data_IF_391683915581
#
_entry.id   IF_391683915581
#
_cell.length_a   1.000
_cell.length_b   1.000
_cell.length_c   1.000
_cell.angle_alpha   90.00
_cell.angle_beta   90.00
_cell.angle_gamma   90.00
#
_symmetry.space_group_name_H-M   'P 1'
#
loop_
_entity.id
_entity.type
_entity.pdbx_description
1 polymer ?
#
# COMPACT_ATOMS: atom_id res chain seq x y z
N UNK A 1 -60.01 -7.40 12.45
CA UNK A 1 -60.08 -8.78 12.64
C UNK A 1 -58.66 -9.40 12.53
N UNK A 2 -58.47 -10.18 13.14
CA UNK A 2 -57.95 -11.60 12.96
C UNK A 2 -56.31 -11.57 12.36
N UNK A 3 -55.06 -11.97 12.90
CA UNK A 3 -53.69 -11.67 11.91
C UNK A 3 -53.22 -13.33 11.55
N UNK A 4 -52.15 -13.35 10.67
CA UNK A 4 -51.35 -14.24 10.47
C UNK A 4 -50.09 -14.46 11.33
N UNK A 5 -49.68 -15.36 12.17
CA UNK A 5 -48.61 -15.81 12.64
C UNK A 5 -48.51 -17.06 11.94
N UNK A 6 -47.16 -17.79 12.28
CA UNK A 6 -46.45 -17.49 13.06
C UNK A 6 -44.67 -17.43 12.06
N UNK A 7 -43.95 -17.72 11.74
CA UNK A 7 -42.92 -18.32 13.15
C UNK A 7 -41.52 -18.26 13.44
N UNK A 8 -41.56 -17.95 14.62
CA UNK A 8 -40.19 -17.89 15.21
C UNK A 8 -39.28 -19.14 15.34
N UNK A 9 -37.82 -19.42 14.96
CA UNK A 9 -37.13 -20.05 15.27
C UNK A 9 -35.98 -20.03 16.17
N UNK A 10 -35.87 -20.28 17.37
CA UNK A 10 -34.69 -19.97 18.18
C UNK A 10 -34.30 -21.41 18.80
N UNK A 11 -33.14 -21.79 18.52
CA UNK A 11 -32.85 -22.84 19.37
C UNK A 11 -31.44 -22.88 20.23
N UNK A 12 -31.71 -22.85 21.44
CA UNK A 12 -30.50 -22.85 22.11
C UNK A 12 -30.24 -24.31 22.56
N UNK A 13 -28.71 -24.30 22.45
CA UNK A 13 -28.25 -25.92 23.27
C UNK A 13 -26.87 -25.68 24.14
N UNK A 14 -27.37 -24.76 25.55
CA UNK A 14 -26.49 -24.71 26.27
C UNK A 14 -26.34 -26.80 27.35
N UNK A 15 -25.66 -26.66 27.15
CA UNK A 15 -25.34 -28.17 27.91
C UNK A 15 -23.87 -27.98 28.62
N UNK A 16 -23.35 -27.52 29.84
CA UNK A 16 -22.23 -27.62 30.43
C UNK A 16 -21.98 -28.67 31.61
N UNK A 17 -21.34 -29.19 31.28
CA UNK A 17 -20.31 -30.28 32.73
C UNK A 17 -19.23 -29.67 33.00
N UNK A 18 -18.63 -29.15 34.01
CA UNK A 18 -17.58 -29.36 34.60
C UNK A 18 -16.78 -30.54 35.16
N UNK A 19 -15.68 -31.60 34.60
CA UNK A 19 -14.91 -31.93 35.79
C UNK A 19 -13.50 -31.76 35.84
N UNK A 20 -13.30 -31.40 37.67
CA UNK A 20 -11.74 -31.30 37.96
C UNK A 20 -11.17 -32.47 37.61
N UNK A 21 -9.92 -33.00 37.24
CA UNK A 21 -9.11 -33.40 37.81
C UNK A 21 -7.53 -32.93 37.55
N UNK A 22 -7.04 -32.18 38.42
CA UNK A 22 -5.69 -31.87 39.31
C UNK A 22 -4.66 -33.47 38.72
N UNK A 23 -3.73 -33.27 38.45
CA UNK A 23 -2.58 -34.13 38.50
C UNK A 23 -1.17 -33.15 38.57
N UNK A 24 -0.60 -33.91 39.55
CA UNK A 24 0.75 -33.29 40.34
C UNK A 24 1.87 -33.49 39.41
N UNK A 25 3.28 -32.62 39.65
CA UNK A 25 4.62 -33.09 39.82
C UNK A 25 5.01 -32.95 38.15
N UNK A 26 6.37 -32.98 38.21
CA UNK A 26 7.12 -32.80 39.11
C UNK A 26 8.17 -31.51 38.61
N UNK A 27 8.80 -30.52 39.62
CA UNK A 27 9.86 -29.83 39.40
C UNK A 27 11.19 -30.06 39.34
N UNK A 28 11.79 -30.46 38.07
CA UNK A 28 13.45 -30.64 38.37
C UNK A 28 13.99 -29.55 38.11
N UNK A 29 14.74 -29.10 38.97
CA UNK A 29 15.78 -28.04 39.14
C UNK A 29 16.93 -28.84 38.79
N UNK A 30 17.85 -28.21 37.63
CA UNK A 30 19.30 -28.73 37.41
C UNK A 30 19.94 -27.03 37.28
N UNK A 31 21.20 -26.83 38.21
CA UNK A 31 21.74 -25.47 37.51
C UNK A 31 22.79 -26.25 36.39
N UNK A 32 22.72 -24.63 35.59
CA UNK A 32 23.87 -24.59 34.96
C UNK A 32 25.13 -23.32 34.75
N UNK A 33 25.93 -23.43 35.49
CA UNK A 33 26.43 -22.11 35.56
C UNK A 33 27.41 -22.27 34.27
N UNK A 34 27.33 -21.07 33.57
CA UNK A 34 28.48 -20.75 32.34
C UNK A 34 30.16 -21.72 32.14
N UNK A 35 30.22 -21.86 30.71
CA UNK A 35 31.44 -21.64 30.27
C UNK A 35 31.62 -21.70 28.99
N UNK A 36 32.53 -20.75 28.23
CA UNK A 36 32.88 -20.59 27.54
C UNK A 36 33.97 -21.59 27.15
N UNK A 37 34.16 -22.05 25.78
CA UNK A 37 35.88 -21.87 24.85
C UNK A 37 35.55 -22.53 23.63
N UNK A 38 36.48 -21.91 22.55
CA UNK A 38 37.01 -22.30 21.23
C UNK A 38 35.98 -23.05 20.17
N UNK A 39 36.51 -22.19 19.07
CA UNK A 39 36.08 -22.90 17.63
C UNK A 39 37.74 -23.41 17.25
N UNK A 40 37.69 -24.69 16.63
CA UNK A 40 38.27 -25.56 15.29
C UNK A 40 37.94 -26.74 15.08
N UNK A 41 37.83 -26.65 13.95
CA UNK A 41 37.59 -28.20 13.13
C UNK A 41 36.97 -28.58 12.05
N UNK A 42 38.35 -28.56 10.84
CA UNK A 42 37.74 -28.97 9.12
C UNK A 42 37.52 -29.95 8.85
N UNK A 43 36.22 -29.24 7.73
CA UNK A 43 36.00 -29.98 6.89
C UNK A 43 35.58 -31.27 6.43
N UNK A 44 34.57 -32.13 6.61
CA UNK A 44 34.49 -33.11 5.26
C UNK A 44 33.18 -32.82 4.38
N UNK A 45 33.86 -33.08 3.35
CA UNK A 45 32.31 -32.73 2.27
C UNK A 45 31.45 -34.11 2.06
N UNK A 46 30.04 -33.66 1.80
CA UNK A 46 29.12 -34.87 1.68
C UNK A 46 28.08 -33.71 0.93
N UNK A 47 28.17 -34.31 -0.19
CA UNK A 47 27.29 -33.24 -1.69
C UNK A 47 25.73 -34.49 -1.15
N UNK A 48 24.62 -33.66 -0.32
CA UNK A 48 23.78 -34.19 -0.54
C UNK A 48 22.59 -33.43 -1.26
N UNK A 49 22.91 -33.63 -2.94
CA UNK A 49 21.59 -33.07 -3.50
C UNK A 49 20.46 -33.30 -3.11
N UNK A 50 20.01 -32.01 -2.16
CA UNK A 50 18.80 -31.64 -1.78
C UNK A 50 17.71 -31.70 -2.51
N UNK A 51 16.38 -31.76 -3.09
CA UNK A 51 15.50 -31.38 -3.33
C UNK A 51 15.90 -29.75 -3.48
N UNK A 52 15.29 -28.66 -4.60
CA UNK A 52 15.05 -27.75 -4.83
C UNK A 52 14.13 -27.21 -3.87
N UNK A 53 13.94 -27.02 -2.79
CA UNK A 53 12.34 -26.44 -1.85
C UNK A 53 12.77 -24.88 -2.73
N UNK A 54 11.52 -24.63 -3.69
CA UNK A 54 11.16 -23.64 -4.48
C UNK A 54 10.58 -23.40 -2.89
N UNK A 55 11.43 -22.47 -1.85
CA UNK A 55 10.83 -21.32 -1.03
C UNK A 55 10.41 -20.45 -2.24
N UNK A 56 8.69 -20.40 -2.43
CA UNK A 56 7.96 -18.80 -3.19
C UNK A 56 8.34 -17.72 -1.79
N UNK A 57 9.86 -17.48 -2.31
CA UNK A 57 9.84 -15.92 -1.59
C UNK A 57 8.76 -15.08 -2.13
N UNK A 58 7.95 -14.18 -1.22
CA UNK A 58 7.22 -13.26 -1.70
C UNK A 58 7.13 -12.28 -2.32
N UNK A 59 8.72 -12.27 -2.53
CA UNK A 59 8.82 -11.56 -3.92
C UNK A 59 8.43 -11.58 -5.99
N UNK A 60 7.87 -13.11 -5.72
CA UNK A 60 7.09 -13.39 -6.78
C UNK A 60 5.64 -13.38 -7.09
N UNK A 61 5.17 -12.71 -5.63
CA UNK A 61 3.61 -12.30 -5.93
C UNK A 61 3.53 -10.82 -6.35
N UNK A 62 4.37 -9.66 -6.02
CA UNK A 62 4.39 -8.53 -6.57
C UNK A 62 4.43 -8.52 -7.84
N UNK A 63 5.59 -9.11 -7.90
CA UNK A 63 6.45 -9.64 -9.76
C UNK A 63 4.75 -10.10 -10.66
N UNK A 64 3.89 -10.55 -10.21
CA UNK A 64 2.89 -11.17 -11.14
C UNK A 64 1.82 -10.48 -11.64
N UNK A 65 2.19 -10.50 -12.80
CA UNK A 65 1.58 -9.61 -13.75
C UNK A 65 2.12 -8.04 -14.06
N UNK A 66 3.27 -7.70 -13.27
CA UNK A 66 3.77 -6.25 -12.86
C UNK A 66 5.31 -6.10 -14.03
N UNK A 67 5.19 -5.52 -14.82
CA UNK A 67 6.26 -5.11 -15.75
C UNK A 67 6.70 -3.99 -15.06
N UNK A 68 8.02 -3.77 -14.73
CA UNK A 68 8.97 -2.21 -14.43
C UNK A 68 9.24 -1.71 -15.61
N UNK A 69 9.26 -0.24 -15.74
CA UNK A 69 9.85 0.39 -16.81
C UNK A 69 11.55 0.97 -16.42
N UNK A 70 12.29 1.04 -16.95
CA UNK A 70 13.68 1.55 -17.20
C UNK A 70 13.52 2.75 -18.20
N UNK A 71 13.98 4.01 -17.53
CA UNK A 71 14.30 5.39 -18.38
C UNK A 71 12.66 5.78 -19.02
N UNK A 72 11.66 5.53 -18.53
CA UNK A 72 10.15 5.51 -18.78
C UNK A 72 9.82 4.47 -20.01
N UNK A 73 10.40 3.42 -20.38
CA UNK A 73 10.41 2.49 -21.24
C UNK A 73 9.92 1.01 -21.12
N UNK A 74 8.97 0.65 -21.32
CA UNK A 74 8.73 -0.89 -20.93
C UNK A 74 9.38 -1.74 -22.22
N UNK A 75 10.45 -2.88 -21.86
CA UNK A 75 11.08 -3.52 -22.98
C UNK A 75 10.51 -4.68 -23.75
N UNK A 76 9.18 -5.28 -23.15
CA UNK A 76 8.54 -5.73 -23.41
C UNK A 76 7.25 -5.98 -23.79
N UNK A 77 6.77 -4.60 -24.51
CA UNK A 77 5.48 -4.21 -24.38
C UNK A 77 5.03 -4.78 -25.20
N UNK A 78 4.05 -5.23 -25.47
CA UNK A 78 3.20 -6.29 -26.48
C UNK A 78 1.90 -5.89 -26.76
N UNK A 79 1.50 -4.68 -26.31
CA UNK A 79 0.11 -4.35 -26.53
C UNK A 79 -0.15 -2.96 -27.25
N UNK A 80 0.94 -2.74 -28.35
CA UNK A 80 0.79 -1.27 -28.67
C UNK A 80 0.84 -0.13 -28.53
N UNK A 81 0.41 0.66 -29.45
CA UNK A 81 0.01 1.89 -28.42
C UNK A 81 -1.17 1.79 -27.64
N UNK A 82 -1.29 2.57 -26.96
CA UNK A 82 -2.58 3.21 -25.81
C UNK A 82 -2.40 4.00 -25.19
N UNK A 83 -3.60 4.49 -24.70
CA UNK A 83 -4.13 5.49 -24.07
C UNK A 83 -3.70 5.27 -22.72
N UNK A 84 -3.43 6.82 -21.74
CA UNK A 84 -3.32 7.35 -20.29
C UNK A 84 -4.50 7.95 -19.53
N UNK A 85 -5.18 7.36 -18.85
CA UNK A 85 -6.06 8.21 -18.58
C UNK A 85 -6.27 7.64 -16.89
N UNK A 86 -6.59 8.97 -16.35
CA UNK A 86 -7.28 9.17 -14.97
C UNK A 86 -8.54 9.40 -14.99
N UNK A 87 -9.24 8.39 -14.02
CA UNK A 87 -10.86 8.68 -13.56
C UNK A 87 -11.13 9.82 -12.69
N UNK A 88 -11.80 10.67 -13.46
CA UNK A 88 -11.99 11.81 -12.75
C UNK A 88 -13.88 11.55 -12.40
N UNK A 89 -14.43 12.38 -11.10
CA UNK A 89 -15.79 11.98 -11.17
C UNK A 89 -16.35 13.97 -10.75
N UNK A 90 -17.26 14.14 -11.53
CA UNK A 90 -18.03 15.00 -11.14
C UNK A 90 -19.38 14.99 -10.60
N UNK A 91 -19.58 15.67 -9.61
CA UNK A 91 -20.09 14.89 -8.67
C UNK A 91 -20.36 13.99 -7.73
N UNK A 92 -20.46 13.97 -6.23
CA UNK A 92 -21.18 12.24 -5.54
C UNK A 92 -22.40 11.12 -6.39
N UNK A 93 -22.71 11.64 -7.13
CA UNK A 93 -24.20 11.11 -7.92
C UNK A 93 -24.01 10.65 -9.28
N UNK A 94 -23.06 11.32 -9.98
CA UNK A 94 -22.83 10.73 -11.36
C UNK A 94 -22.83 9.06 -11.19
N UNK A 95 -23.30 8.47 -11.85
CA UNK A 95 -22.80 6.78 -12.08
C UNK A 95 -21.74 6.82 -12.55
N UNK A 96 -21.15 7.34 -13.40
CA UNK A 96 -19.99 7.31 -14.39
C UNK A 96 -18.86 8.14 -14.04
N UNK A 97 -17.58 7.32 -14.35
CA UNK A 97 -16.79 8.19 -13.69
C UNK A 97 -16.36 8.84 -15.24
N UNK A 98 -15.65 10.33 -16.13
CA UNK A 98 -15.39 10.36 -16.94
C UNK A 98 -13.68 10.06 -17.13
N UNK A 99 -13.03 10.41 -17.87
CA UNK A 99 -11.81 10.05 -18.32
C UNK A 99 -11.27 11.45 -18.77
N UNK A 100 -9.91 11.53 -17.78
CA UNK A 100 -9.22 12.68 -18.26
C UNK A 100 -7.93 11.89 -19.10
N UNK A 101 -7.77 12.07 -20.39
CA UNK A 101 -6.25 11.43 -20.93
C UNK A 101 -5.23 12.53 -20.52
N UNK A 102 -4.05 11.69 -20.13
CA UNK A 102 -3.28 12.52 -19.55
C UNK A 102 -1.93 11.67 -20.28
N UNK A 103 -1.69 10.76 -20.96
CA UNK A 103 -0.67 10.52 -21.61
C UNK A 103 -0.97 9.38 -23.05
N UNK A 104 -0.02 8.52 -22.97
CA UNK A 104 -0.02 7.31 -23.87
C UNK A 104 1.52 6.56 -23.57
N UNK A 105 1.05 5.57 -24.25
CA UNK A 105 2.04 4.28 -24.42
C UNK A 105 2.32 4.02 -26.04
N UNK A 106 3.76 4.36 -25.93
CA UNK A 106 3.72 4.02 -27.76
C UNK A 106 3.78 2.55 -28.08
N UNK A 107 4.00 2.26 -29.28
CA UNK A 107 4.42 1.18 -29.84
C UNK A 107 5.34 0.64 -29.26
N UNK A 108 6.42 1.10 -28.69
CA UNK A 108 7.57 0.88 -28.20
C UNK A 108 7.72 0.24 -27.17
N UNK A 109 6.68 0.98 -26.17
CA UNK A 109 6.35 0.95 -24.99
C UNK A 109 7.04 1.81 -24.02
N UNK A 110 7.28 2.79 -24.97
CA UNK A 110 8.22 4.29 -24.43
C UNK A 110 6.95 5.12 -23.37
N UNK A 111 6.88 5.34 -22.51
CA UNK A 111 5.49 6.50 -21.72
C UNK A 111 5.84 7.68 -22.02
N UNK A 112 4.78 8.55 -22.26
CA UNK A 112 4.54 10.14 -22.65
C UNK A 112 3.85 10.19 -21.47
N UNK A 113 3.79 11.01 -20.38
CA UNK A 113 2.83 11.88 -19.30
C UNK A 113 2.32 13.21 -20.13
N UNK A 114 1.28 13.96 -20.69
CA UNK A 114 0.84 15.05 -21.23
C UNK A 114 -0.32 15.35 -20.60
N UNK A 115 -0.04 16.08 -19.17
CA UNK A 115 -1.26 16.58 -18.45
C UNK A 115 -1.81 18.09 -18.99
N UNK A 116 -3.16 18.09 -18.74
CA UNK A 116 -3.92 19.37 -19.31
C UNK A 116 -3.08 20.53 -18.81
N UNK A 117 -2.81 21.53 -18.89
CA UNK A 117 -3.07 23.27 -18.00
C UNK A 117 -3.64 23.28 -17.05
N UNK A 118 -4.94 23.07 -16.77
CA UNK A 118 -6.31 23.20 -15.86
C UNK A 118 -7.12 21.61 -16.14
N UNK A 119 -7.44 21.42 -15.02
CA UNK A 119 -9.04 20.84 -15.25
C UNK A 119 -9.60 21.67 -13.96
N UNK A 120 -10.98 21.55 -13.95
CA UNK A 120 -12.20 21.83 -13.52
C UNK A 120 -12.11 20.83 -12.24
N UNK A 121 -11.96 21.02 -10.91
CA UNK A 121 -11.93 20.28 -9.52
C UNK A 121 -13.35 20.40 -8.94
N UNK A 122 -13.79 19.71 -8.24
CA UNK A 122 -14.89 19.82 -7.51
C UNK A 122 -15.10 19.34 -6.28
N UNK A 123 -13.70 19.08 -5.68
CA UNK A 123 -13.27 17.97 -4.76
C UNK A 123 -12.23 18.91 -3.89
N UNK A 124 -12.48 19.50 -2.32
CA UNK A 124 -11.80 20.60 -1.98
C UNK A 124 -11.05 19.48 -1.13
N UNK A 125 -9.56 20.25 -0.97
CA UNK A 125 -8.32 19.74 0.09
C UNK A 125 -8.72 19.36 1.41
N UNK A 126 -9.49 19.91 2.27
CA UNK A 126 -9.93 19.60 3.42
C UNK A 126 -11.39 18.55 3.48
N UNK A 127 -10.91 17.71 2.51
CA UNK A 127 -12.46 17.08 2.71
C UNK A 127 -11.10 15.56 2.58
N UNK A 128 -10.58 14.85 3.60
CA UNK A 128 -9.98 13.67 3.32
C UNK A 128 -10.14 12.71 2.80
N UNK A 129 -11.42 12.38 2.47
CA UNK A 129 -11.99 11.42 1.45
C UNK A 129 -11.72 11.69 0.21
N UNK A 130 -11.32 13.07 -0.67
CA UNK A 130 -10.70 13.46 -1.62
C UNK A 130 -9.08 13.15 -2.06
N UNK A 131 -8.30 12.61 -1.26
CA UNK A 131 -7.22 13.11 -1.08
C UNK A 131 -6.76 11.47 -1.38
N UNK A 132 -4.88 11.82 -1.97
CA UNK A 132 -4.76 10.38 -2.15
C UNK A 132 -3.92 9.94 -0.96
N UNK A 133 -4.13 9.99 -0.13
CA UNK A 133 -3.52 9.43 1.86
C UNK A 133 -4.28 8.82 2.15
N UNK A 134 -4.31 7.48 2.72
CA UNK A 134 -5.31 6.91 3.18
C UNK A 134 -4.83 6.46 4.52
N UNK A 135 -3.71 7.05 4.88
CA UNK A 135 -3.35 7.24 6.27
C UNK A 135 -4.20 8.16 7.38
N UNK A 136 -4.54 9.22 6.80
CA UNK A 136 -5.19 10.45 7.89
C UNK A 136 -6.64 9.80 8.72
N UNK A 137 -5.94 9.83 9.84
CA UNK A 137 -7.05 9.37 10.96
C UNK A 137 -8.26 10.83 11.55
N UNK A 138 -7.23 12.17 11.26
CA UNK A 138 -8.12 13.06 11.64
C UNK A 138 -7.60 14.28 10.97
N UNK A 139 -8.13 14.34 9.61
CA UNK A 139 -8.11 15.67 9.25
C UNK A 139 -7.88 17.07 9.92
N UNK A 140 -8.70 17.18 10.61
CA UNK A 140 -8.67 18.21 11.87
C UNK A 140 -6.92 18.68 12.64
N UNK A 141 -6.71 17.45 12.68
CA UNK A 141 -5.00 17.88 13.67
C UNK A 141 -4.00 18.41 12.72
N UNK A 142 -4.45 18.33 10.85
CA UNK A 142 -3.80 19.42 10.60
C UNK A 142 -4.06 20.49 10.05
N UNK A 143 -2.62 21.28 9.80
CA UNK A 143 -2.67 22.99 9.30
C UNK A 143 -3.08 22.93 8.11
N UNK A 144 -4.20 23.32 7.53
CA UNK A 144 -4.35 23.75 6.51
C UNK A 144 -5.00 25.27 5.84
N UNK A 145 -3.53 25.72 4.50
CA UNK A 145 -4.03 27.25 4.41
C UNK A 145 -4.64 26.90 2.92
N UNK A 146 -5.67 27.51 2.71
CA UNK A 146 -6.67 27.73 1.58
C UNK A 146 -7.06 26.40 1.65
N UNK A 147 -7.69 25.93 2.48
CA UNK A 147 -8.64 24.76 2.80
C UNK A 147 -9.74 24.23 1.24
N UNK A 148 -10.27 25.41 1.42
CA UNK A 148 -11.29 25.67 0.13
C UNK A 148 -10.95 25.40 -1.36
N UNK A 149 -9.30 25.59 -1.78
CA UNK A 149 -8.63 25.02 -2.52
C UNK A 149 -9.19 23.66 -3.39
N UNK A 150 -9.59 24.01 -5.01
CA UNK A 150 -9.91 22.84 -5.62
C UNK A 150 -8.75 21.82 -5.38
N UNK A 151 -9.07 20.94 -5.37
CA UNK A 151 -8.55 19.48 -5.53
C UNK A 151 -8.56 18.06 -6.43
N UNK A 152 -7.63 17.71 -7.08
CA UNK A 152 -7.66 16.23 -7.95
C UNK A 152 -6.57 15.83 -7.55
N UNK A 153 -6.72 14.21 -7.55
CA UNK A 153 -5.04 13.85 -7.14
C UNK A 153 -5.57 12.12 -7.25
N UNK A 154 -4.26 11.46 -7.71
CA UNK A 154 -4.23 10.02 -8.31
C UNK A 154 -2.60 9.21 -7.76
N UNK A 155 -3.06 8.03 -7.37
CA UNK A 155 -1.91 7.10 -7.25
C UNK A 155 -1.84 6.65 -8.43
N UNK A 156 -2.83 6.13 -8.94
CA UNK A 156 -2.81 5.51 -10.45
C UNK A 156 -3.35 6.05 -11.51
N UNK A 157 -2.79 5.75 -12.59
CA UNK A 157 -2.84 5.93 -14.23
C UNK A 157 -3.62 4.57 -14.79
N UNK A 158 -4.80 4.51 -15.07
CA UNK A 158 -4.62 3.38 -16.19
C UNK A 158 -4.46 3.33 -17.95
N UNK A 159 -4.48 2.54 -17.67
CA UNK A 159 -3.99 2.05 -18.97
C UNK A 159 -5.10 1.43 -19.86
N UNK A 160 -5.74 2.27 -20.87
CA UNK A 160 -6.94 1.64 -21.88
C UNK A 160 -6.17 1.62 -23.21
N UNK A 161 -7.15 0.66 -23.80
CA UNK A 161 -6.89 0.47 -25.74
C UNK A 161 -8.20 0.43 -25.97
N UNK A 162 -8.71 1.15 -26.91
CA UNK A 162 -10.22 1.01 -27.39
C UNK A 162 -11.02 0.97 -26.09
N UNK A 163 -11.11 1.69 -25.57
CA UNK A 163 -12.12 1.89 -24.24
C UNK A 163 -11.81 1.00 -23.03
N UNK A 164 -11.20 -0.48 -23.80
CA UNK A 164 -10.85 -1.44 -22.16
C UNK A 164 -9.74 -0.98 -21.61
N UNK A 165 -9.59 -0.97 -20.38
CA UNK A 165 -8.73 -1.14 -19.14
C UNK A 165 -8.15 -2.37 -19.31
N UNK A 166 -6.49 -1.96 -19.89
CA UNK A 166 -5.82 -3.11 -19.65
C UNK A 166 -4.93 -3.35 -18.38
N UNK A 167 -4.91 -2.62 -17.27
CA UNK A 167 -4.04 -2.22 -16.17
C UNK A 167 -4.19 -0.97 -15.84
N UNK A 168 -3.26 -0.60 -14.55
CA UNK A 168 -2.89 0.18 -14.28
C UNK A 168 -1.09 0.80 -13.83
N UNK A 169 -1.00 1.86 -14.14
CA UNK A 169 0.03 2.84 -13.98
C UNK A 169 0.57 3.07 -12.38
N UNK A 170 1.53 2.83 -11.73
CA UNK A 170 2.05 3.40 -10.47
C UNK A 170 3.53 3.95 -10.56
N UNK A 171 3.80 5.51 -10.11
CA UNK A 171 5.50 5.59 -10.06
C UNK A 171 5.95 5.67 -8.84
N UNK A 172 6.99 5.16 -8.68
CA UNK A 172 7.67 5.21 -7.26
C UNK A 172 9.09 4.14 -7.45
N UNK A 173 9.98 4.16 -6.63
CA UNK A 173 11.44 3.02 -6.39
C UNK A 173 10.46 1.66 -6.26
N UNK A 174 9.99 1.30 -5.97
CA UNK A 174 9.37 -0.47 -5.09
C UNK A 174 7.95 -0.72 -5.92
N UNK A 175 8.73 -2.10 -6.42
CA UNK A 175 6.92 -2.99 -7.09
C UNK A 175 6.48 -3.02 -5.49
N UNK A 176 6.61 -3.06 -4.38
CA UNK A 176 5.93 -3.44 -3.27
C UNK A 176 5.07 -2.50 -2.66
N UNK A 177 6.22 -0.83 -2.60
CA UNK A 177 5.54 0.18 -2.18
C UNK A 177 4.23 0.69 -2.84
N UNK A 178 5.04 0.92 -4.33
CA UNK A 178 3.77 1.27 -5.11
C UNK A 178 2.76 0.27 -5.32
N UNK A 179 2.57 -0.65 -4.71
CA UNK A 179 1.55 -1.69 -4.94
C UNK A 179 0.64 -1.48 -3.30
N UNK A 180 1.56 -1.42 -2.38
CA UNK A 180 0.71 -1.50 -0.60
C UNK A 180 0.04 -0.15 -0.72
N UNK A 181 0.90 0.85 -1.33
CA UNK A 181 0.44 2.45 -0.74
C UNK A 181 -1.28 2.50 -2.06
N UNK A 182 -1.32 2.16 -2.85
CA UNK A 182 -2.22 2.15 -3.55
C UNK A 182 -3.60 2.02 -3.63
N UNK A 183 -3.83 0.56 -2.35
CA UNK A 183 -4.87 0.75 -1.49
C UNK A 183 -4.85 0.94 0.10
N UNK A 184 -6.06 0.87 0.79
CA UNK A 184 -5.87 1.19 2.23
C UNK A 184 -5.71 -0.38 3.00
N UNK A 185 -6.27 -1.16 2.58
CA UNK A 185 -5.63 -2.89 3.08
C UNK A 185 -4.16 -3.11 3.08
N UNK A 186 -3.49 -2.53 2.54
CA UNK A 186 -2.03 -2.98 2.64
C UNK A 186 -1.39 -1.76 3.11
N UNK A 187 -1.95 -0.43 3.26
CA UNK A 187 -1.33 0.67 3.94
C UNK A 187 -0.48 0.28 5.25
N UNK A 188 -0.62 -0.34 5.49
CA UNK A 188 0.31 -0.69 7.16
C UNK A 188 1.79 -1.68 6.61
N UNK A 189 1.43 -1.58 5.56
CA UNK A 189 2.96 -3.03 5.48
C UNK A 189 4.28 -2.05 5.68
N UNK A 190 5.36 -2.39 5.93
CA UNK A 190 6.68 -1.84 6.06
C UNK A 190 7.56 -2.11 4.88
N UNK A 191 7.24 -2.73 4.08
CA UNK A 191 8.12 -2.04 2.68
C UNK A 191 8.57 -0.92 2.96
N UNK A 192 10.18 -0.50 2.71
CA UNK A 192 10.52 0.54 2.29
C UNK A 192 10.87 1.41 1.11
N UNK A 193 10.53 2.62 0.78
CA UNK A 193 10.89 3.22 -0.47
C UNK A 193 9.73 3.83 -0.54
N UNK A 194 9.03 4.29 -1.87
CA UNK A 194 8.32 5.28 -2.08
C UNK A 194 7.05 4.80 -3.51
N UNK A 195 5.98 5.89 -3.33
CA UNK A 195 4.78 6.16 -4.75
C UNK A 195 5.21 7.47 -4.88
N UNK A 196 4.62 7.73 -6.00
CA UNK A 196 4.62 9.54 -6.44
C UNK A 196 2.99 9.23 -6.96
N UNK A 197 2.47 10.34 -6.31
CA UNK A 197 0.98 10.63 -6.92
C UNK A 197 1.06 12.27 -7.87
N UNK A 198 -0.13 11.99 -8.61
CA UNK A 198 -0.19 13.16 -9.41
C UNK A 198 -1.20 14.04 -8.84
N UNK A 199 -1.00 15.41 -8.21
CA UNK A 199 -2.02 16.04 -7.65
C UNK A 199 -2.42 17.45 -8.26
N UNK A 200 -3.48 17.70 -8.77
CA UNK A 200 -3.87 19.21 -9.33
C UNK A 200 -4.20 19.70 -8.53
N UNK A 201 -3.73 21.14 -7.82
CA UNK A 201 -4.68 22.25 -7.49
C UNK A 201 -4.94 23.16 -7.99
N UNK A 202 -6.27 23.99 -8.10
CA UNK A 202 -6.54 25.32 -8.48
C UNK A 202 -6.18 26.12 -8.13
N UNK A 203 -5.31 26.68 -7.01
CA UNK A 203 -5.00 27.75 -6.08
C UNK A 203 -4.04 26.86 -4.98
N UNK A 204 -2.85 27.92 -4.84
CA UNK A 204 -1.63 27.76 -3.30
C UNK A 204 -2.46 27.20 -2.50
N UNK A 205 -2.19 25.99 -2.08
CA UNK A 205 -2.50 25.50 -0.54
C UNK A 205 -1.28 24.47 -0.09
N UNK A 206 -1.17 24.90 1.28
CA UNK A 206 -0.83 23.72 2.18
C UNK A 206 -1.28 23.22 3.41
N UNK A 207 -0.60 21.84 3.37
CA UNK A 207 -1.33 21.08 5.06
C UNK A 207 -0.46 20.14 5.28
N UNK A 208 -0.30 20.35 7.15
CA UNK A 208 1.32 20.42 7.56
C UNK A 208 0.57 20.03 9.03
N UNK A 209 1.48 18.92 9.46
CA UNK A 209 0.72 18.18 10.49
C UNK A 209 1.64 16.72 10.69
N UNK A 210 1.48 16.27 12.22
CA UNK A 210 2.17 15.19 12.36
C UNK A 210 1.25 14.22 12.77
N UNK A 211 0.98 13.19 12.87
CA UNK A 211 0.14 12.30 13.33
C UNK A 211 0.51 11.21 13.96
N UNK A 212 0.58 10.72 15.15
CA UNK A 212 1.29 9.70 16.05
C UNK A 212 0.13 8.79 16.41
N UNK A 213 0.50 7.35 16.36
CA UNK A 213 -0.29 6.30 16.61
C UNK A 213 0.02 4.76 17.60
N UNK A 214 -0.54 4.71 18.01
CA UNK A 214 -0.07 3.59 18.84
C UNK A 214 -0.78 2.26 18.92
N UNK A 215 -0.31 1.38 18.14
CA UNK A 215 -1.12 0.06 17.68
C UNK A 215 -0.48 -1.28 18.36
N UNK A 216 -1.50 -2.09 18.50
CA UNK A 216 -1.24 -3.50 19.13
C UNK A 216 -1.22 -4.21 17.99
N UNK A 217 -0.13 -4.76 16.96
CA UNK A 217 -0.09 -5.45 15.59
C UNK A 217 0.64 -6.50 15.66
N UNK A 218 0.03 -7.55 14.56
CA UNK A 218 -0.42 -8.62 14.64
C UNK A 218 0.09 -8.95 13.38
N UNK A 219 0.50 -10.07 12.85
CA UNK A 219 0.31 -10.52 11.37
C UNK A 219 -0.83 -12.34 11.62
N UNK A 220 -0.08 -12.79 12.36
CA UNK A 220 -0.12 -14.59 12.19
C UNK A 220 -0.09 -15.36 13.61
N UNK A 221 -0.35 -15.05 14.59
CA UNK A 221 -1.08 -16.11 15.77
C UNK A 221 -0.83 -15.87 17.33
N UNK A 222 0.59 -15.91 17.76
CA UNK A 222 1.18 -15.84 19.05
C UNK A 222 1.32 -14.78 19.57
N UNK A 223 2.36 -13.74 19.18
CA UNK A 223 2.95 -12.83 20.00
C UNK A 223 2.68 -11.67 18.74
N UNK A 224 2.05 -10.26 19.56
CA UNK A 224 1.56 -9.13 19.28
C UNK A 224 2.51 -8.25 19.54
N UNK A 225 3.28 -7.12 18.99
CA UNK A 225 3.80 -5.90 19.67
C UNK A 225 3.19 -4.44 19.25
N UNK A 226 3.74 -3.70 20.41
CA UNK A 226 3.39 -2.32 20.14
C UNK A 226 4.27 -1.57 19.02
N UNK A 227 3.48 -1.22 18.21
CA UNK A 227 3.83 -0.43 17.12
C UNK A 227 3.67 0.71 17.44
N UNK A 228 4.90 2.03 17.37
CA UNK A 228 4.10 3.22 16.89
C UNK A 228 4.21 3.77 15.86
N UNK A 229 3.55 4.40 15.10
CA UNK A 229 3.35 5.32 13.74
C UNK A 229 2.90 6.15 13.61
N UNK A 230 3.84 6.75 12.92
CA UNK A 230 4.51 8.18 13.01
C UNK A 230 3.89 8.42 11.24
N UNK A 231 2.71 9.64 10.95
CA UNK A 231 2.88 9.82 9.82
C UNK A 231 2.84 11.61 9.55
N UNK A 232 3.82 12.43 8.54
CA UNK A 232 4.17 12.83 8.46
C UNK A 232 3.52 14.07 7.36
N UNK A 233 2.93 15.31 7.84
CA UNK A 233 2.17 15.79 6.04
C UNK A 233 3.65 17.20 6.21
N UNK A 234 3.77 17.41 5.07
CA UNK A 234 4.88 18.26 4.56
C UNK A 234 4.52 19.35 3.15
N UNK A 235 3.41 19.33 3.35
CA UNK A 235 2.88 19.67 1.72
C UNK A 235 2.71 20.77 1.36
N UNK A 236 3.34 21.56 0.08
CA UNK A 236 3.05 22.93 -0.40
C UNK A 236 3.07 22.80 -2.04
N UNK A 237 1.69 22.89 -1.79
CA UNK A 237 0.78 22.58 -3.32
C UNK A 237 1.12 24.10 -4.10
N UNK A 238 1.43 24.14 -5.43
CA UNK A 238 1.28 25.19 -5.76
C UNK A 238 0.42 24.76 -6.80
N UNK A 239 -0.38 25.97 -7.55
CA UNK A 239 -1.32 25.63 -8.38
C UNK A 239 -1.09 24.94 -9.59
N UNK A 240 -1.97 24.32 -10.53
CA UNK A 240 -1.56 23.13 -11.25
C UNK A 240 -1.14 22.00 -10.95
N UNK A 241 -0.54 21.37 -11.52
CA UNK A 241 -0.11 19.99 -11.08
C UNK A 241 1.10 20.08 -10.19
N UNK A 242 1.44 18.88 -9.44
CA UNK A 242 2.10 18.62 -8.50
C UNK A 242 2.71 17.37 -8.28
N UNK A 243 3.39 16.87 -7.71
CA UNK A 243 4.16 15.44 -7.77
C UNK A 243 4.28 15.62 -6.17
N UNK A 244 3.36 14.54 -5.98
CA UNK A 244 2.92 14.21 -3.94
C UNK A 244 3.94 12.84 -3.98
N UNK A 245 5.23 12.78 -3.06
CA UNK A 245 5.31 11.82 -2.95
C UNK A 245 4.82 10.94 -1.15
N UNK A 246 5.01 9.76 -1.42
CA UNK A 246 4.34 9.48 0.09
C UNK A 246 5.33 7.82 0.12
N UNK A 247 6.29 8.47 1.50
CA UNK A 247 7.39 7.27 1.30
C UNK A 247 7.44 6.71 2.81
N UNK A 248 7.74 5.58 2.62
CA UNK A 248 7.72 4.46 3.82
C UNK A 248 9.38 4.35 4.63
N UNK A 249 9.14 4.89 5.38
CA UNK A 249 10.94 4.89 6.58
C UNK A 249 10.65 4.04 8.13
N UNK A 250 11.36 3.27 7.14
CA UNK A 250 11.56 2.00 8.76
C UNK A 250 10.37 1.16 9.21
N UNK A 251 10.77 0.42 9.22
CA UNK A 251 10.01 -0.98 9.65
C UNK A 251 9.88 -1.31 11.24
N UNK A 252 9.20 -2.22 11.57
CA UNK A 252 8.97 -3.23 12.59
C UNK A 252 8.79 -4.76 11.73
N UNK A 253 9.83 -6.10 12.00
CA UNK A 253 9.92 -6.83 11.30
C UNK A 253 8.85 -7.55 12.35
N UNK A 254 8.02 -8.65 11.85
CA UNK A 254 7.10 -9.25 12.54
C UNK A 254 7.22 -10.44 11.97
N UNK A 255 7.26 -11.54 13.26
CA UNK A 255 7.79 -12.76 12.91
C UNK A 255 6.29 -13.47 12.69
N UNK A 256 6.31 -14.48 11.31
CA UNK A 256 5.15 -15.19 10.77
C UNK A 256 5.82 -16.77 10.90
N UNK A 257 4.73 -17.16 11.21
CA UNK A 257 4.84 -18.62 11.67
C UNK A 257 5.01 -19.79 10.41
N UNK A 258 4.38 -19.23 9.25
CA UNK A 258 4.74 -19.43 8.30
C UNK A 258 5.66 -18.82 7.31
N UNK A 259 6.54 -18.22 7.94
CA UNK A 259 7.82 -17.17 7.20
C UNK A 259 7.59 -16.47 6.22
N UNK A 260 6.16 -15.91 6.04
CA UNK A 260 5.76 -14.63 5.32
C UNK A 260 6.69 -13.96 5.70
N UNK A 261 7.25 -12.83 4.72
CA UNK A 261 7.70 -11.35 5.07
C UNK A 261 6.76 -10.56 5.64
N UNK A 262 6.50 -10.70 6.88
CA UNK A 262 5.41 -9.70 7.71
C UNK A 262 6.02 -8.25 8.67
N UNK A 263 6.15 -7.48 7.78
CA UNK A 263 6.44 -6.19 8.09
C UNK A 263 4.95 -5.12 8.87
N UNK A 264 5.40 -3.84 9.26
CA UNK A 264 4.91 -2.42 9.79
C UNK A 264 5.41 -1.76 9.64
N UNK A 265 5.15 -0.47 8.96
CA UNK A 265 5.47 0.68 8.43
C UNK A 265 6.18 1.46 10.21
N UNK A 266 7.09 2.42 10.42
CA UNK A 266 7.39 3.49 11.93
C UNK A 266 6.97 4.35 10.89
N UNK A 267 7.33 5.15 9.87
CA UNK A 267 6.97 6.04 9.69
C UNK A 267 6.68 6.17 8.28
N UNK A 268 5.24 7.04 8.04
CA UNK A 268 5.06 7.60 6.39
C UNK A 268 5.00 9.15 6.52
N UNK A 269 5.88 9.31 5.36
CA UNK A 269 6.13 11.22 4.99
C UNK A 269 5.79 11.59 3.70
N UNK A 270 5.10 12.61 3.80
CA UNK A 270 4.22 13.23 2.56
C UNK A 270 4.51 14.73 2.04
N UNK A 271 5.41 14.64 0.94
CA UNK A 271 6.01 15.89 0.76
C UNK A 271 5.71 16.27 -0.58
N UNK A 272 5.79 17.69 -1.40
CA UNK A 272 5.79 17.95 -2.75
C UNK A 272 7.07 17.75 -3.35
N UNK A 273 6.99 17.72 -4.30
CA UNK A 273 8.55 17.48 -5.26
C UNK A 273 8.47 18.29 -6.40
N UNK A 274 9.31 19.06 -6.75
CA UNK A 274 10.00 20.07 -8.04
C UNK A 274 9.93 18.86 -9.14
N UNK A 275 10.10 17.80 -9.05
CA UNK A 275 10.70 16.89 -10.16
C UNK A 275 10.80 15.37 -10.06
N UNK A 276 10.35 14.81 -10.50
CA UNK A 276 10.35 13.64 -10.53
C UNK A 276 11.81 12.85 -10.24
N UNK A 277 12.00 11.65 -8.92
CA UNK A 277 13.41 11.37 -8.90
C UNK A 277 14.33 10.58 -9.95
N UNK A 278 15.13 10.52 -9.81
CA UNK A 278 15.67 9.60 -10.99
C UNK A 278 15.94 8.03 -10.97
N UNK A 279 15.88 7.70 -9.36
CA UNK A 279 15.11 5.96 -9.20
C UNK A 279 13.47 5.77 -9.14
N UNK A 280 12.85 7.13 -9.61
CA UNK A 280 11.87 6.58 -9.69
C UNK A 280 11.23 5.46 -11.22
N UNK A 281 10.93 4.18 -11.19
CA UNK A 281 10.15 3.53 -12.12
C UNK A 281 8.98 3.87 -12.58
N UNK A 282 8.06 3.24 -13.63
CA UNK A 282 6.52 3.55 -13.61
C UNK A 282 6.73 1.61 -13.73
N UNK A 283 5.63 1.13 -13.01
CA UNK A 283 5.16 -0.31 -12.50
C UNK A 283 3.94 -0.74 -13.47
N UNK A 284 3.76 -1.53 -14.49
CA UNK A 284 2.55 -1.36 -15.23
C UNK A 284 1.96 -2.83 -14.62
N UNK A 285 0.67 -2.82 -14.12
CA UNK A 285 0.06 -4.16 -13.34
C UNK A 285 -0.90 -4.56 -13.71
N UNK A 286 -1.05 -5.49 -15.50
CA UNK A 286 -2.04 -5.50 -16.26
C UNK A 286 -3.13 -6.59 -15.49
N UNK A 287 -4.32 -5.78 -15.67
CA UNK A 287 -5.19 -6.87 -15.34
C UNK A 287 -5.67 -8.55 -15.21
N UNK A 288 -6.00 -9.13 -14.22
CA UNK A 288 -6.34 -11.05 -15.15
C UNK A 288 -7.70 -10.81 -15.03
N UNK A 289 -7.73 -11.48 -16.26
CA UNK A 289 -9.30 -11.91 -17.04
C UNK A 289 -9.21 -13.15 -16.74
#
# INVERSE_FOLDING_TARGET
>A
MKPYSYLFLILIICTACNNKQASKTIVEKRDTKPKTTEIIGTTKSSIRNGVKNTTNTQEDWYWKNTMKSSNNTFENWEHGKVDLVMLYRYKQNESSPEKLNVGHIDAKGSITINLPETIKTETKIDNAGNLVFHDIQDITTLICQNPKAGYFGKTTIYVEKNNTNLGALTLGNSVRVTYNLTNQSTLTMGDEGYILSWVYLDEAATMKGTETTRNKVRRDGTNTIEAENIVVYSLEYKPGWNIVKTEVIGKYDLEHERGLNASWFKKHEHSVLDKIPSDADYFFRKLNY
#
